data_IF_745355280865
#
_entry.id   IF_745355280865
#
_cell.length_a   1.000
_cell.length_b   1.000
_cell.length_c   1.000
_cell.angle_alpha   90.00
_cell.angle_beta   90.00
_cell.angle_gamma   90.00
#
_symmetry.space_group_name_H-M   'P 1'
#
loop_
_entity.id
_entity.type
_entity.pdbx_description
1 polymer ?
#
# COMPACT_ATOMS: atom_id res chain seq x y z
N UNK A 1 -4.06 18.30 -4.68
CA UNK A 1 -5.35 17.24 -3.48
C UNK A 1 -4.35 15.79 -3.84
N UNK A 2 -4.11 15.49 -2.89
CA UNK A 2 -3.92 13.75 -2.92
C UNK A 2 -4.66 12.97 -2.25
N UNK A 3 -5.61 11.98 -2.64
CA UNK A 3 -7.09 11.17 -2.24
C UNK A 3 -6.17 9.74 -1.61
N UNK A 4 -6.51 9.91 -0.85
CA UNK A 4 -6.30 8.22 0.31
C UNK A 4 -7.98 7.83 0.36
N UNK A 5 -8.13 6.64 1.03
CA UNK A 5 -9.21 6.06 1.72
C UNK A 5 -8.41 5.50 2.86
N UNK A 6 -9.33 5.19 3.65
CA UNK A 6 -9.20 3.80 4.86
C UNK A 6 -10.02 2.98 4.51
N UNK A 7 -10.15 1.87 4.37
CA UNK A 7 -10.85 0.73 4.60
C UNK A 7 -10.34 -0.44 4.97
N UNK A 8 -11.53 -0.76 6.37
CA UNK A 8 -11.08 -2.18 7.11
C UNK A 8 -11.66 -3.31 6.52
N UNK A 9 -10.42 -4.22 6.82
CA UNK A 9 -10.36 -5.38 6.14
C UNK A 9 -12.19 -6.25 6.23
N UNK A 10 -11.86 -7.38 5.59
CA UNK A 10 -13.35 -7.92 5.32
C UNK A 10 -13.57 -8.26 7.12
N UNK A 11 -12.57 -8.93 7.55
CA UNK A 11 -12.79 -9.40 9.39
C UNK A 11 -12.56 -8.76 10.02
N UNK A 12 -13.08 -7.03 9.57
CA UNK A 12 -12.91 -6.56 10.81
C UNK A 12 -11.94 -5.86 11.40
N UNK A 13 -10.40 -6.41 11.49
CA UNK A 13 -9.59 -6.40 12.38
C UNK A 13 -8.61 -5.32 12.54
N UNK A 14 -8.46 -5.17 10.41
CA UNK A 14 -7.01 -4.38 10.56
C UNK A 14 -7.67 -3.35 9.53
N UNK A 15 -7.09 -2.32 9.47
CA UNK A 15 -7.80 -1.30 8.31
C UNK A 15 -6.04 -1.21 7.35
N UNK A 16 -6.22 -0.64 6.15
CA UNK A 16 -5.60 -0.35 5.14
C UNK A 16 -5.87 1.13 5.02
N UNK A 17 -4.67 2.15 4.34
CA UNK A 17 -4.72 2.72 3.68
C UNK A 17 -4.30 3.13 2.42
N UNK A 18 -5.17 3.55 1.46
CA UNK A 18 -5.22 3.65 -0.13
C UNK A 18 -4.79 4.59 -0.63
N UNK A 19 -3.42 4.74 -1.06
CA UNK A 19 -3.16 6.06 -2.29
C UNK A 19 -3.99 5.78 -3.58
N UNK A 20 -4.57 7.35 -4.23
CA UNK A 20 -5.41 7.11 -5.56
C UNK A 20 -4.30 8.03 -6.47
N UNK A 21 -3.33 7.41 -6.72
CA UNK A 21 -2.12 8.18 -7.69
C UNK A 21 -3.04 9.28 -9.18
N UNK A 22 -2.52 10.22 -9.18
CA UNK A 22 -2.78 10.84 -10.59
C UNK A 22 -4.15 11.14 -10.59
N UNK A 23 -4.93 11.31 -9.35
CA UNK A 23 -6.53 11.36 -9.27
C UNK A 23 -7.75 11.34 -10.58
N UNK A 24 -6.38 9.55 -10.93
CA UNK A 24 -7.37 8.69 -11.89
C UNK A 24 -8.78 8.12 -11.13
N UNK A 25 -8.31 7.41 -10.13
CA UNK A 25 -8.90 6.68 -9.49
C UNK A 25 -9.88 6.92 -8.33
N UNK A 26 -10.65 6.51 -7.58
CA UNK A 26 -10.95 7.26 -6.37
C UNK A 26 -11.44 5.60 -5.59
N UNK A 27 -12.31 5.82 -4.14
CA UNK A 27 -12.46 4.84 -3.43
C UNK A 27 -13.71 3.61 -4.17
N UNK A 28 -14.16 4.18 -4.96
CA UNK A 28 -15.19 3.36 -5.84
C UNK A 28 -14.15 2.02 -6.93
N UNK A 29 -13.20 2.20 -7.26
CA UNK A 29 -12.53 1.71 -7.56
C UNK A 29 -11.92 0.32 -6.53
N UNK A 30 -12.40 0.12 -5.45
CA UNK A 30 -11.66 -0.71 -4.42
C UNK A 30 -13.04 -1.82 -4.18
N UNK A 31 -13.26 -2.76 -4.42
CA UNK A 31 -14.11 -4.07 -3.89
C UNK A 31 -13.68 -3.91 -2.46
N UNK A 32 -13.06 -4.55 -1.64
CA UNK A 32 -12.35 -5.28 -0.61
C UNK A 32 -11.00 -5.09 -0.10
N UNK A 33 -10.98 -5.43 0.99
CA UNK A 33 -9.74 -5.65 1.08
C UNK A 33 -9.31 -6.71 2.30
N UNK A 34 -8.37 -7.74 2.14
CA UNK A 34 -8.16 -8.75 3.21
C UNK A 34 -7.20 -8.77 3.72
N UNK A 35 -6.64 -8.74 5.68
CA UNK A 35 -5.40 -8.70 5.50
C UNK A 35 -4.76 -9.95 5.68
N UNK A 36 -3.55 -10.68 6.39
CA UNK A 36 -3.41 -11.45 6.44
C UNK A 36 -4.04 -12.76 6.87
N UNK A 37 -4.85 -12.36 8.27
CA UNK A 37 -5.62 -13.05 8.84
C UNK A 37 -6.86 -13.72 8.02
N UNK A 38 -7.55 -12.59 6.95
CA UNK A 38 -8.79 -13.52 6.44
C UNK A 38 -8.19 -13.81 5.05
N UNK A 39 -7.33 -13.26 4.57
CA UNK A 39 -7.09 -13.69 3.04
C UNK A 39 -6.81 -14.87 2.92
N UNK A 40 -6.72 -16.23 4.03
CA UNK A 40 -6.24 -17.20 3.80
C UNK A 40 -7.32 -18.25 3.37
N UNK A 41 -8.85 -17.73 2.96
CA UNK A 41 -10.11 -18.20 2.72
C UNK A 41 -10.51 -17.70 1.71
N UNK A 42 -9.94 -16.99 0.66
CA UNK A 42 -10.13 -16.00 -0.38
C UNK A 42 -9.51 -16.82 -1.29
N UNK A 43 -9.98 -17.24 -2.51
CA UNK A 43 -10.13 -17.49 -3.78
C UNK A 43 -8.75 -16.67 -4.77
N UNK A 44 -7.43 -17.78 -4.90
CA UNK A 44 -6.34 -16.64 -5.12
C UNK A 44 -6.13 -16.14 -6.66
N UNK A 45 -7.12 -16.66 -7.06
CA UNK A 45 -7.54 -16.82 -8.70
C UNK A 45 -8.24 -15.36 -8.89
N UNK A 46 -9.06 -14.59 -8.57
CA UNK A 46 -9.56 -13.50 -8.83
C UNK A 46 -8.98 -12.28 -9.63
N UNK A 47 -9.29 -11.94 -10.74
CA UNK A 47 -8.47 -10.65 -11.85
C UNK A 47 -8.86 -9.28 -11.50
N UNK A 48 -9.74 -9.10 -10.24
CA UNK A 48 -9.21 -7.98 -9.04
C UNK A 48 -8.40 -7.73 -8.10
N UNK A 49 -7.92 -9.00 -7.69
CA UNK A 49 -7.05 -9.23 -7.21
C UNK A 49 -5.38 -9.26 -6.68
N UNK A 50 -4.73 -8.13 -6.22
CA UNK A 50 -3.53 -8.17 -6.04
C UNK A 50 -3.55 -8.66 -4.24
N UNK A 51 -2.14 -9.56 -4.50
CA UNK A 51 -1.58 -10.02 -3.88
C UNK A 51 -0.31 -9.12 -3.11
N UNK A 52 -0.17 -9.09 -2.00
CA UNK A 52 0.89 -7.82 -1.42
C UNK A 52 1.29 -8.33 0.49
N UNK A 53 2.13 -9.24 0.69
CA UNK A 53 2.64 -9.90 1.73
C UNK A 53 1.46 -10.29 2.99
N UNK A 54 0.31 -11.41 2.25
CA UNK A 54 -0.74 -12.19 2.85
C UNK A 54 -1.41 -10.48 2.61
N UNK A 55 -1.53 -9.59 2.52
CA UNK A 55 -3.02 -8.83 2.19
C UNK A 55 -3.32 -8.70 0.59
N UNK A 56 -4.53 -8.61 0.69
CA UNK A 56 -5.45 -8.99 -0.80
C UNK A 56 -6.04 -7.38 -0.74
N UNK A 57 -5.51 -6.69 -2.04
CA UNK A 57 -6.76 -5.68 -2.52
C UNK A 57 -7.59 -5.98 -3.19
N UNK A 58 -8.87 -5.75 -3.20
CA UNK A 58 -9.47 -6.78 -4.29
C UNK A 58 -10.19 -5.41 -4.96
N UNK A 59 -9.88 -4.90 -6.54
CA UNK A 59 -9.84 -4.22 -7.07
C UNK A 59 -11.10 -4.37 -8.07
N UNK A 60 -12.06 -3.17 -8.33
CA UNK A 60 -13.38 -2.96 -9.01
C UNK A 60 -12.68 -3.04 -10.34
N UNK A 61 -12.73 -4.42 -11.68
CA UNK A 61 -12.22 -4.55 -12.27
C UNK A 61 -13.15 -3.77 -13.62
N UNK A 62 -14.58 -3.71 -12.90
CA UNK A 62 -15.15 -2.87 -14.08
C UNK A 62 -14.74 -1.14 -13.78
N UNK A 63 -14.75 -0.93 -13.11
CA UNK A 63 -15.09 0.73 -12.69
C UNK A 63 -13.08 1.18 -13.39
N UNK A 64 -12.05 0.22 -12.63
CA UNK A 64 -10.60 0.08 -13.57
C UNK A 64 -10.49 0.27 -15.16
N UNK A 65 -11.62 -0.22 -15.99
CA UNK A 65 -11.49 -0.79 -17.47
C UNK A 65 -12.40 0.50 -18.00
N UNK A 66 -13.07 1.05 -17.42
CA UNK A 66 -13.80 2.66 -17.63
C UNK A 66 -12.57 3.66 -17.33
N UNK A 67 -11.64 3.56 -16.55
CA UNK A 67 -10.35 4.46 -16.10
C UNK A 67 -9.53 4.57 -17.36
N UNK A 68 -9.19 3.00 -17.63
CA UNK A 68 -8.33 2.97 -18.19
C UNK A 68 -7.51 3.28 -19.41
N UNK A 69 -8.50 4.34 -20.06
CA UNK A 69 -7.98 4.91 -21.52
C UNK A 69 -6.93 6.53 -20.50
N UNK A 70 -7.50 6.95 -19.38
CA UNK A 70 -7.09 8.09 -18.56
C UNK A 70 -5.82 7.64 -18.14
N UNK A 71 -5.12 6.31 -18.07
CA UNK A 71 -4.12 5.63 -17.47
C UNK A 71 -3.26 5.41 -18.96
N UNK A 72 -3.95 5.91 -20.41
CA UNK A 72 -2.90 5.13 -21.24
C UNK A 72 -2.77 3.88 -21.59
N UNK A 73 -3.95 3.35 -21.45
CA UNK A 73 -4.31 1.59 -21.23
C UNK A 73 -5.09 0.97 -21.68
N UNK A 74 -5.23 0.07 -22.96
CA UNK A 74 -6.64 -0.27 -22.84
C UNK A 74 -7.40 -0.91 -22.28
N UNK A 75 -8.93 -0.83 -22.04
CA UNK A 75 -9.42 -1.52 -20.77
C UNK A 75 -9.50 -2.92 -21.21
N UNK A 76 -9.27 -3.57 -22.13
CA UNK A 76 -8.58 -5.28 -22.01
C UNK A 76 -7.47 -5.73 -21.89
N UNK A 77 -6.97 -4.61 -21.17
CA UNK A 77 -5.15 -5.12 -21.04
C UNK A 77 -4.96 -5.02 -20.13
N UNK A 78 -5.55 -3.89 -18.91
CA UNK A 78 -5.87 -3.63 -17.48
C UNK A 78 -5.70 -4.37 -16.30
N UNK A 79 -5.10 -4.92 -15.82
CA UNK A 79 -4.81 -5.95 -14.83
C UNK A 79 -4.54 -5.15 -13.53
N UNK A 80 -5.26 -6.00 -12.19
CA UNK A 80 -5.00 -5.28 -11.09
C UNK A 80 -3.84 -4.95 -10.53
N UNK A 81 -2.30 -5.69 -10.83
CA UNK A 81 -1.46 -5.68 -10.46
C UNK A 81 -0.97 -4.58 -11.32
N UNK A 82 -0.98 -4.20 -12.53
CA UNK A 82 -0.52 -3.06 -12.79
C UNK A 82 -0.69 -1.52 -11.97
N UNK A 83 -1.98 -1.95 -12.15
CA UNK A 83 -3.20 -0.64 -11.65
C UNK A 83 -1.96 -0.35 -10.44
N UNK A 84 -1.74 -1.34 -9.46
CA UNK A 84 -1.30 -1.45 -8.06
C UNK A 84 0.24 -1.02 -7.97
N UNK A 85 1.02 -1.12 -9.33
CA UNK A 85 2.78 -1.00 -9.08
C UNK A 85 2.76 0.11 -9.97
N UNK A 86 2.05 0.46 -10.89
CA UNK A 86 2.13 2.31 -11.66
C UNK A 86 1.53 3.08 -10.63
N UNK A 87 1.28 3.32 -9.25
CA UNK A 87 0.71 3.42 -8.21
C UNK A 87 -0.73 4.48 -8.50
N UNK A 88 -1.73 3.72 -9.57
CA UNK A 88 -3.15 4.46 -9.27
C UNK A 88 -3.91 4.25 -8.39
N UNK A 89 -3.75 2.68 -7.73
CA UNK A 89 -4.52 2.39 -6.62
C UNK A 89 -3.32 1.45 -5.74
N UNK A 90 -2.73 2.25 -4.87
CA UNK A 90 -1.73 1.25 -4.15
C UNK A 90 -1.60 1.86 -2.36
N UNK A 91 -1.06 0.78 -1.65
CA UNK A 91 -0.80 1.46 -0.22
C UNK A 91 -0.47 2.68 0.07
N UNK A 92 -0.41 3.52 1.27
CA UNK A 92 0.01 4.77 1.14
C UNK A 92 1.42 4.39 2.05
N UNK A 93 2.26 4.64 1.03
CA UNK A 93 3.83 4.46 1.57
C UNK A 93 4.20 3.25 1.40
N UNK A 94 4.81 2.06 2.42
CA UNK A 94 5.02 0.99 1.67
C UNK A 94 4.26 -0.06 2.20
N UNK A 95 3.48 0.09 3.38
CA UNK A 95 2.59 -1.50 4.23
C UNK A 95 1.05 -0.99 4.19
N UNK A 96 0.00 -1.50 3.96
CA UNK A 96 -1.31 -1.10 4.30
C UNK A 96 -2.10 -0.59 5.57
N UNK A 97 -0.92 -0.15 6.75
CA UNK A 97 -1.23 0.08 7.55
C UNK A 97 0.31 1.18 8.04
N UNK A 98 0.75 1.56 7.11
CA UNK A 98 2.22 2.23 7.43
C UNK A 98 1.55 3.79 7.83
N UNK A 99 1.02 4.41 7.29
CA UNK A 99 0.80 5.66 8.60
C UNK A 99 0.60 5.77 9.65
N UNK A 100 -0.05 4.70 9.87
CA UNK A 100 -0.24 4.50 11.82
C UNK A 100 0.88 4.16 12.35
N UNK A 101 1.64 3.02 12.00
CA UNK A 101 2.69 2.14 12.43
C UNK A 101 3.93 3.24 12.29
N UNK A 102 4.15 3.85 11.63
CA UNK A 102 4.92 4.65 11.41
C UNK A 102 4.86 5.95 12.44
N UNK A 103 4.02 6.66 12.70
CA UNK A 103 3.32 7.63 13.33
C UNK A 103 3.19 6.96 14.41
N UNK A 104 2.92 5.92 15.10
CA UNK A 104 3.99 5.29 16.54
C UNK A 104 4.98 5.14 16.79
N UNK A 105 5.72 4.52 15.85
CA UNK A 105 6.85 4.24 15.83
C UNK A 105 7.84 5.75 15.87
N UNK A 106 7.45 6.95 15.22
CA UNK A 106 8.24 8.00 15.29
C UNK A 106 8.14 9.17 16.53
N UNK A 107 6.69 8.51 16.84
CA UNK A 107 6.76 9.26 18.06
C UNK A 107 7.23 9.13 19.56
N UNK A 108 8.15 7.86 19.22
CA UNK A 108 9.12 7.52 20.64
C UNK A 108 9.95 8.21 20.27
N UNK A 109 10.72 8.22 19.09
CA UNK A 109 12.00 8.64 18.73
C UNK A 109 11.74 10.36 19.07
N UNK A 110 10.80 11.30 18.70
CA UNK A 110 10.77 12.39 18.65
C UNK A 110 11.04 12.43 20.00
N UNK A 111 10.62 11.50 21.36
CA UNK A 111 10.97 12.33 22.45
C UNK A 111 12.77 12.74 23.00
N UNK A 112 13.16 12.05 22.00
CA UNK A 112 14.69 12.59 21.76
C UNK A 112 15.12 13.93 21.42
N UNK A 113 14.56 14.39 20.80
CA UNK A 113 14.05 15.22 19.94
C UNK A 113 14.67 16.73 20.79
N UNK A 114 14.02 16.30 22.15
CA UNK A 114 13.79 17.52 23.10
C UNK A 114 15.05 17.27 23.90
N UNK A 115 15.56 16.59 24.02
CA UNK A 115 16.87 16.97 25.18
C UNK A 115 18.23 16.07 24.90
N UNK A 116 18.47 14.97 23.48
CA UNK A 116 19.38 15.35 22.97
C UNK A 116 19.81 15.04 21.18
N UNK A 117 20.06 16.40 20.86
CA UNK A 117 19.19 16.10 19.38
C UNK A 117 20.40 15.23 18.38
N UNK A 118 21.82 15.07 19.19
CA UNK A 118 22.72 14.53 18.44
C UNK A 118 21.72 12.48 18.32
N UNK A 119 21.55 12.47 19.92
CA UNK A 119 20.69 11.12 19.88
C UNK A 119 19.85 10.83 18.63
N UNK A 120 18.38 11.94 18.41
CA UNK A 120 17.49 12.14 18.20
C UNK A 120 18.32 11.62 16.24
N UNK A 121 19.24 12.06 15.90
CA UNK A 121 19.46 11.88 14.60
C UNK A 121 19.75 10.90 14.26
N UNK A 122 20.41 10.44 15.10
CA UNK A 122 21.32 8.93 14.93
C UNK A 122 20.23 7.67 15.30
N UNK A 123 18.89 7.99 15.97
CA UNK A 123 17.68 7.01 16.46
C UNK A 123 16.77 7.51 14.78
N UNK A 124 17.04 8.55 14.41
CA UNK A 124 15.93 8.41 13.29
C UNK A 124 16.52 7.83 11.91
N UNK A 125 18.09 8.01 11.70
CA UNK A 125 18.49 7.91 10.79
C UNK A 125 18.62 5.75 10.72
N UNK A 126 19.39 5.59 12.08
CA UNK A 126 19.16 3.43 12.25
C UNK A 126 17.70 3.14 11.51
N UNK A 127 16.35 4.37 12.52
CA UNK A 127 15.32 3.67 12.23
C UNK A 127 14.58 3.44 10.71
N UNK A 128 15.20 4.81 10.09
CA UNK A 128 14.70 4.57 8.46
C UNK A 128 15.47 3.57 7.51
N UNK A 129 16.84 3.31 8.11
CA UNK A 129 17.65 2.13 7.69
C UNK A 129 17.45 0.52 7.74
N UNK A 130 16.69 0.55 9.20
CA UNK A 130 16.30 -0.47 9.66
C UNK A 130 14.58 -1.03 9.02
N UNK A 131 13.71 -0.46 8.72
CA UNK A 131 12.33 -0.36 8.08
C UNK A 131 12.53 -0.97 6.55
N UNK A 132 13.20 0.44 6.25
CA UNK A 132 13.97 -0.14 4.49
C UNK A 132 14.26 -1.15 4.32
N UNK A 133 15.68 -1.81 5.30
CA UNK A 133 15.93 -3.41 5.22
C UNK A 133 15.24 -4.70 5.23
N UNK A 134 14.08 -4.44 6.80
CA UNK A 134 12.92 -5.03 7.06
C UNK A 134 12.15 -5.15 5.59
N UNK A 135 11.39 -4.23 5.01
CA UNK A 135 10.46 -4.24 4.25
C UNK A 135 10.89 -4.87 2.73
N UNK A 136 12.22 -5.01 2.17
CA UNK A 136 12.96 -4.98 1.30
C UNK A 136 13.11 -6.79 1.65
N UNK A 137 13.85 -7.16 3.09
CA UNK A 137 13.56 -8.40 3.39
C UNK A 137 12.01 -9.38 3.13
N UNK A 138 11.12 -8.64 3.83
CA UNK A 138 9.48 -9.15 4.22
C UNK A 138 8.93 -9.13 2.31
N UNK A 139 9.54 -9.29 1.57
CA UNK A 139 9.83 -9.00 0.07
C UNK A 139 8.32 -7.85 -0.66
N UNK A 140 8.14 -6.91 0.22
CA UNK A 140 6.56 -5.83 0.09
C UNK A 140 6.99 -5.36 -1.77
N UNK A 141 6.12 -5.24 -2.46
CA UNK A 141 6.00 -4.77 -3.55
C UNK A 141 7.00 -3.61 -4.35
N UNK A 142 6.33 -2.72 -3.76
CA UNK A 142 6.65 -1.15 -3.34
C UNK A 142 8.57 -1.00 -3.21
N UNK A 143 9.16 -2.03 -2.75
CA UNK A 143 10.40 -2.49 -2.29
C UNK A 143 11.30 -2.94 -3.24
N UNK A 144 10.53 -3.94 -3.97
CA UNK A 144 11.15 -4.71 -5.47
C UNK A 144 11.97 -3.99 -6.16
N UNK A 145 11.46 -2.55 -6.10
CA UNK A 145 12.03 -1.96 -7.35
C UNK A 145 11.40 -1.89 -8.46
N UNK A 146 10.97 -1.76 -9.89
CA UNK A 146 10.42 -2.21 -10.86
C UNK A 146 11.21 -2.85 -11.79
N UNK A 147 11.47 -4.24 -11.87
CA UNK A 147 11.98 -4.77 -12.52
C UNK A 147 12.20 -4.42 -14.17
N UNK A 148 12.58 -3.64 -14.47
CA UNK A 148 12.63 -3.18 -15.75
C UNK A 148 12.71 -4.23 -16.35
N UNK A 149 11.64 -4.91 -17.12
CA UNK A 149 11.25 -5.35 -18.53
C UNK A 149 12.07 -4.72 -19.75
#
# INVERSE_FOLDING_TARGET
MCQSCRKTCQCGEQTAEIFFGRNILDEKAIKEVYCPKCSQDVDRDGEGMVHDNGWILDLDMEVIRLSAPLMGILPQKVTADQVFDEGYATWVGITPDESETRNRERAEILKLAKVDLPAYLRAMKAWGMDRERRFTEEGWRKMQGRAKA
#
